data_IF_599323956003
#
_entry.id   IF_599323956003
#
_cell.length_a   1.000
_cell.length_b   1.000
_cell.length_c   1.000
_cell.angle_alpha   90.00
_cell.angle_beta   90.00
_cell.angle_gamma   90.00
#
_symmetry.space_group_name_H-M   'P 1'
#
loop_
_entity.id
_entity.type
_entity.pdbx_description
1 polymer ?
#
# COMPACT_ATOMS: atom_id res chain seq x y z
N UNK A 1 11.07 16.62 4.62
CA UNK A 1 10.69 15.88 3.57
C UNK A 1 11.31 14.07 3.56
N UNK A 2 12.63 13.80 3.88
CA UNK A 2 13.37 12.40 4.35
C UNK A 2 12.77 11.85 5.37
N UNK A 3 11.86 12.74 6.16
CA UNK A 3 11.09 11.71 7.60
C UNK A 3 9.79 10.95 6.92
N UNK A 4 8.69 11.88 5.70
CA UNK A 4 7.73 11.56 5.84
C UNK A 4 7.85 10.57 4.32
N UNK A 5 8.99 10.42 3.86
CA UNK A 5 9.47 9.16 2.90
C UNK A 5 9.53 7.85 3.80
N UNK A 6 10.46 8.13 4.50
CA UNK A 6 10.86 7.07 5.29
C UNK A 6 9.81 6.36 5.72
N UNK A 7 8.69 7.50 6.58
CA UNK A 7 7.32 6.71 7.21
C UNK A 7 6.89 6.22 6.35
N UNK A 8 6.61 6.92 5.22
CA UNK A 8 5.72 6.01 4.07
C UNK A 8 6.60 4.47 3.06
N UNK A 9 7.86 4.77 3.52
CA UNK A 9 8.17 3.11 2.91
C UNK A 9 8.26 2.04 4.26
N UNK A 10 7.86 2.69 5.29
CA UNK A 10 8.10 1.90 6.74
C UNK A 10 6.68 1.51 6.76
N UNK A 11 5.88 1.92 6.23
CA UNK A 11 4.31 1.51 6.16
C UNK A 11 4.25 0.40 4.85
N UNK A 12 5.24 0.84 3.76
CA UNK A 12 4.52 -0.22 2.96
C UNK A 12 5.59 -1.47 3.00
N UNK A 13 6.77 -1.34 4.02
CA UNK A 13 7.62 -2.32 4.41
C UNK A 13 6.39 -3.32 5.30
N UNK A 14 5.92 -2.90 6.20
CA UNK A 14 4.71 -3.33 7.09
C UNK A 14 3.75 -4.11 6.41
N UNK A 15 3.28 -3.22 5.39
CA UNK A 15 2.10 -4.28 4.25
C UNK A 15 2.84 -5.29 3.39
N UNK A 16 3.90 -5.20 3.44
CA UNK A 16 4.56 -6.34 2.46
C UNK A 16 4.72 -7.75 3.33
N UNK A 17 5.46 -7.03 4.14
CA UNK A 17 6.53 -8.32 5.10
C UNK A 17 5.76 -8.84 6.52
N UNK A 18 4.91 -7.72 7.08
CA UNK A 18 4.79 -7.78 8.67
C UNK A 18 3.42 -8.21 8.45
N UNK A 19 2.42 -8.06 7.82
CA UNK A 19 0.90 -8.05 7.15
C UNK A 19 0.21 -9.43 7.19
N UNK A 20 -0.72 -10.08 7.70
CA UNK A 20 -0.95 -11.78 7.55
C UNK A 20 -1.82 -11.48 7.32
N UNK A 21 -2.84 -11.93 6.36
CA UNK A 21 -1.89 -12.05 4.92
C UNK A 21 -1.00 -10.56 4.31
N UNK A 22 0.29 -10.76 3.81
CA UNK A 22 0.78 -9.83 2.87
C UNK A 22 0.08 -8.67 1.96
N UNK A 23 -0.36 -7.64 1.90
CA UNK A 23 -1.04 -6.64 1.09
C UNK A 23 -0.72 -5.61 0.07
N UNK A 24 -0.89 -5.86 -0.63
CA UNK A 24 -0.25 -5.35 -2.04
C UNK A 24 -1.21 -3.75 -2.17
N UNK A 25 -0.75 -2.52 -1.62
CA UNK A 25 -1.25 -1.58 -1.95
C UNK A 25 -2.03 -1.25 -3.28
N UNK A 26 -1.00 -1.01 -4.71
CA UNK A 26 -1.69 -1.10 -5.95
C UNK A 26 -1.96 0.16 -6.08
N UNK A 27 -2.23 1.21 -5.40
CA UNK A 27 -1.98 2.85 -5.55
C UNK A 27 -0.92 3.73 -4.92
N UNK A 28 -0.19 3.77 -4.58
CA UNK A 28 0.89 4.89 -4.49
C UNK A 28 1.22 5.49 -4.57
N UNK A 29 0.72 7.02 -4.33
CA UNK A 29 0.73 8.19 -4.45
C UNK A 29 1.00 9.16 -4.02
N UNK A 30 1.44 10.61 -3.72
CA UNK A 30 1.45 11.46 -2.91
C UNK A 30 0.42 12.34 -2.23
N UNK A 31 -0.65 11.99 -2.44
CA UNK A 31 -2.10 12.35 -2.19
C UNK A 31 -2.93 11.17 -1.25
N UNK A 32 -1.80 9.63 -1.86
CA UNK A 32 -2.67 8.78 -0.51
C UNK A 32 -1.96 8.54 0.36
N UNK A 33 -0.43 9.44 0.57
CA UNK A 33 0.40 9.82 1.93
C UNK A 33 0.34 11.00 3.00
N UNK A 34 -0.94 10.21 3.47
CA UNK A 34 -1.13 11.44 4.52
C UNK A 34 -0.46 11.94 5.44
N UNK A 35 -0.87 13.02 6.18
CA UNK A 35 0.22 13.70 7.31
C UNK A 35 -0.34 14.07 8.31
N UNK A 36 -0.62 13.16 9.55
CA UNK A 36 -1.03 13.43 11.10
C UNK A 36 -0.50 15.02 11.60
N UNK A 37 -1.27 15.06 12.72
CA UNK A 37 -0.65 16.82 13.35
C UNK A 37 0.45 17.07 13.80
N UNK A 38 1.31 15.52 13.97
CA UNK A 38 3.18 15.94 13.87
C UNK A 38 3.64 15.48 12.64
N UNK A 39 2.91 15.49 11.50
CA UNK A 39 3.92 15.31 10.32
C UNK A 39 4.40 13.61 10.31
N UNK A 40 4.05 12.87 10.84
CA UNK A 40 3.83 11.11 10.67
C UNK A 40 3.19 10.93 8.81
N UNK A 41 3.55 10.26 8.24
CA UNK A 41 3.26 9.67 7.06
C UNK A 41 2.67 8.41 7.23
N UNK A 42 0.65 8.50 6.62
CA UNK A 42 -0.30 7.64 7.04
C UNK A 42 -0.55 6.67 5.59
N UNK A 43 -0.11 6.00 5.56
CA UNK A 43 -0.48 5.14 3.49
C UNK A 43 -2.29 5.15 4.25
N UNK A 44 -2.37 5.62 3.22
CA UNK A 44 -4.20 5.79 2.70
C UNK A 44 -4.70 5.35 1.47
N UNK A 45 -6.04 5.16 1.06
CA UNK A 45 -6.97 4.54 -0.01
C UNK A 45 -6.54 3.23 -0.51
N UNK A 46 -6.89 2.31 0.49
CA UNK A 46 -6.45 0.63 -0.29
C UNK A 46 -7.73 0.33 -0.77
N UNK A 47 -8.09 0.85 -1.36
CA UNK A 47 -9.65 0.65 -2.66
C UNK A 47 -8.97 -0.24 -3.78
N UNK A 48 -7.80 -0.09 -4.01
CA UNK A 48 -7.22 -0.72 -4.94
C UNK A 48 -6.20 -2.11 -4.58
N UNK A 49 -6.13 -1.78 -3.03
CA UNK A 49 -5.36 -3.44 -2.47
C UNK A 49 -5.92 -4.51 -2.99
N UNK A 50 -4.65 -5.81 -2.37
CA UNK A 50 -4.91 -6.66 -2.64
C UNK A 50 -3.92 -7.63 -1.62
N UNK A 51 -4.54 -8.78 -0.92
CA UNK A 51 -4.33 -9.75 -0.19
C UNK A 51 -3.38 -11.13 -1.24
N UNK A 52 -2.05 -10.89 -0.95
CA UNK A 52 -1.64 -12.17 -1.95
C UNK A 52 -1.58 -13.25 -1.66
N UNK A 53 -2.51 -13.62 -0.99
CA UNK A 53 -3.23 -15.15 -0.47
C UNK A 53 -4.13 -15.53 -1.10
N UNK A 54 -5.15 -14.32 -2.08
CA UNK A 54 -6.03 -14.15 -3.04
C UNK A 54 -5.58 -14.60 -4.42
N UNK A 55 -4.21 -14.12 -4.66
CA UNK A 55 -3.63 -13.95 -6.05
C UNK A 55 -3.16 -15.39 -6.60
N UNK A 56 -2.22 -15.79 -5.12
CA UNK A 56 -2.18 -17.39 -5.15
C UNK A 56 -3.15 -18.57 -5.92
N UNK A 57 -4.03 -18.43 -4.43
CA UNK A 57 -5.39 -19.19 -4.50
C UNK A 57 -6.17 -19.37 -5.96
N UNK A 58 -6.21 -18.38 -6.80
CA UNK A 58 -6.81 -18.46 -7.93
C UNK A 58 -6.14 -19.06 -8.88
N UNK A 59 -4.90 -19.06 -8.55
CA UNK A 59 -4.23 -20.44 -9.76
C UNK A 59 -4.12 -19.16 -11.21
N UNK A 60 -4.64 -18.22 -11.36
CA UNK A 60 -4.91 -17.41 -12.40
C UNK A 60 -3.87 -15.80 -12.19
N UNK A 61 -3.58 -15.43 -12.78
CA UNK A 61 -2.97 -13.52 -12.42
C UNK A 61 -4.14 -12.77 -13.43
N UNK A 62 -4.92 -12.47 -12.91
CA UNK A 62 -5.69 -11.40 -14.17
C UNK A 62 -4.90 -9.69 -13.16
N UNK A 63 -4.19 -9.41 -14.47
CA UNK A 63 -3.57 -7.90 -14.60
C UNK A 63 -5.54 -7.28 -14.72
N UNK A 64 -5.94 -6.71 -14.18
CA UNK A 64 -6.95 -5.62 -14.61
C UNK A 64 -6.01 -4.10 -14.05
N UNK A 65 -5.74 -3.69 -15.28
CA UNK A 65 -5.27 -2.00 -15.45
C UNK A 65 -6.18 -1.65 -13.73
N UNK A 66 -5.37 -1.13 -12.91
CA UNK A 66 -6.30 0.14 -11.91
C UNK A 66 -5.29 0.44 -11.33
N UNK A 67 -5.78 1.88 -11.48
CA UNK A 67 -4.72 3.24 -11.29
C UNK A 67 -6.15 4.39 -11.28
N UNK A 68 -5.58 5.53 -10.62
CA UNK A 68 -6.24 6.52 -10.41
C UNK A 68 -5.32 8.09 -11.21
N UNK A 69 -6.31 9.02 -11.36
CA UNK A 69 -5.50 10.11 -12.65
C UNK A 69 -4.82 10.85 -11.67
#
# INVERSE_FOLDING_TARGET
>A
RIRIALGAANSLTYLHEHANPPIIHRDVKSINILLDETLNAKVADFGLSKLIQDTVASGHITTQVKGTL
#
